data_IF_462989171064
#
_entry.id   IF_462989171064
#
_cell.length_a   1.000
_cell.length_b   1.000
_cell.length_c   1.000
_cell.angle_alpha   90.00
_cell.angle_beta   90.00
_cell.angle_gamma   90.00
#
_symmetry.space_group_name_H-M   'P 1'
#
loop_
_entity.id
_entity.type
_entity.pdbx_description
1 polymer ?
#
# COMPACT_ATOMS: atom_id res chain seq x y z
N UNK A 1 3.19 6.41 3.17
CA UNK A 1 3.52 5.03 1.72
C UNK A 1 4.23 5.92 0.86
N UNK A 2 5.17 5.58 0.00
CA UNK A 2 5.93 6.73 -1.28
C UNK A 2 5.09 6.47 -2.37
N UNK A 3 4.37 6.69 -2.61
CA UNK A 3 3.60 6.24 -4.18
C UNK A 3 4.17 7.13 -4.87
N UNK A 4 4.04 8.61 -4.75
CA UNK A 4 4.63 9.44 -5.09
C UNK A 4 6.14 9.62 -5.60
N UNK A 5 6.98 9.26 -5.11
CA UNK A 5 8.49 8.94 -4.72
C UNK A 5 8.41 8.16 -5.89
N UNK A 6 7.92 6.66 -6.13
CA UNK A 6 8.06 6.08 -7.13
C UNK A 6 7.35 6.44 -8.69
N UNK A 7 6.79 7.23 -8.84
CA UNK A 7 6.14 8.59 -10.03
C UNK A 7 7.43 9.46 -10.51
N UNK A 8 8.18 9.76 -9.40
CA UNK A 8 9.38 10.53 -9.52
C UNK A 8 10.21 9.78 -10.12
N UNK A 9 10.68 8.53 -9.62
CA UNK A 9 11.82 7.60 -10.56
C UNK A 9 11.34 7.43 -11.49
N UNK A 10 10.08 7.50 -12.30
CA UNK A 10 9.75 7.53 -13.92
C UNK A 10 8.93 5.65 -13.97
N UNK A 11 8.28 5.43 -12.54
CA UNK A 11 7.36 4.61 -12.79
C UNK A 11 6.00 4.98 -13.39
N UNK A 12 5.83 4.19 -14.57
CA UNK A 12 4.66 4.61 -15.46
C UNK A 12 3.01 3.77 -14.48
N UNK A 13 3.65 2.74 -14.04
CA UNK A 13 2.61 2.39 -12.64
C UNK A 13 3.21 1.52 -11.73
N UNK A 14 2.21 2.32 -10.38
CA UNK A 14 2.39 1.36 -9.28
C UNK A 14 1.65 1.00 -8.61
N UNK A 15 2.20 -0.09 -8.45
CA UNK A 15 1.56 -0.85 -7.53
C UNK A 15 1.85 -1.03 -5.99
N UNK A 16 1.05 -0.62 -4.99
CA UNK A 16 1.26 -0.31 -3.54
C UNK A 16 1.15 -1.35 -2.83
N UNK A 17 1.89 -1.43 -1.94
CA UNK A 17 1.08 -2.64 -0.81
C UNK A 17 1.62 -1.92 0.30
N UNK A 18 0.29 -1.83 0.98
CA UNK A 18 0.16 -1.59 2.39
C UNK A 18 -0.05 -2.77 3.82
N UNK A 19 0.54 -2.94 4.52
CA UNK A 19 0.04 -3.81 5.97
C UNK A 19 -0.91 -3.14 6.58
N UNK A 20 -1.73 -2.13 6.32
CA UNK A 20 -2.37 -1.58 7.25
C UNK A 20 -2.15 -1.06 8.75
N UNK A 21 -2.08 0.23 9.16
CA UNK A 21 -2.00 0.87 10.53
C UNK A 21 -2.88 1.34 10.90
N UNK A 22 -4.22 0.51 10.64
CA UNK A 22 -5.46 0.50 11.39
C UNK A 22 -5.09 -0.22 13.47
N UNK A 23 -4.00 0.89 13.56
CA UNK A 23 -3.88 0.44 14.95
C UNK A 23 -5.20 1.26 16.02
N UNK A 24 -5.90 0.78 16.48
CA UNK A 24 -6.99 1.45 17.25
C UNK A 24 -6.06 2.17 18.26
N UNK A 25 -6.23 3.68 18.31
CA UNK A 25 -5.69 4.38 19.25
C UNK A 25 -5.53 4.06 20.71
N UNK A 26 -4.30 3.78 20.88
CA UNK A 26 -4.01 3.30 22.44
C UNK A 26 -4.82 4.32 23.05
N UNK A 27 -5.36 3.81 24.61
CA UNK A 27 -6.01 5.05 25.59
C UNK A 27 -4.35 6.21 26.04
N UNK A 28 -4.78 7.42 25.95
CA UNK A 28 -4.48 8.46 25.68
C UNK A 28 -4.73 8.74 27.37
N UNK A 29 -3.32 8.58 27.96
CA UNK A 29 -2.72 8.46 29.39
C UNK A 29 -2.13 10.05 29.52
N UNK A 30 -1.56 10.31 28.66
CA UNK A 30 -0.32 11.71 28.62
C UNK A 30 -0.40 12.73 27.43
N UNK A 31 0.44 13.59 27.70
CA UNK A 31 0.40 14.44 26.69
C UNK A 31 1.49 14.36 25.67
N UNK A 32 2.44 13.40 25.96
CA UNK A 32 3.65 12.90 25.50
C UNK A 32 2.91 12.35 24.15
N UNK A 33 1.79 10.71 24.61
CA UNK A 33 1.00 10.57 23.68
C UNK A 33 0.00 11.25 22.84
N UNK A 34 -0.57 12.26 23.63
CA UNK A 34 -1.56 13.23 22.66
C UNK A 34 -0.74 13.68 21.56
N UNK A 35 0.66 13.88 21.73
CA UNK A 35 1.71 14.24 20.64
C UNK A 35 1.94 13.40 19.36
N UNK A 36 2.21 11.94 20.03
CA UNK A 36 2.36 10.79 18.94
C UNK A 36 1.14 10.73 18.38
N UNK A 37 0.30 9.98 18.90
CA UNK A 37 -1.09 10.41 18.13
C UNK A 37 -1.16 10.84 17.11
N UNK A 38 -1.25 12.25 17.44
CA UNK A 38 -1.09 13.53 15.91
C UNK A 38 -0.15 13.28 15.33
N UNK A 39 0.57 13.07 15.70
CA UNK A 39 1.76 12.52 14.71
C UNK A 39 1.18 11.17 13.78
N UNK A 40 0.40 10.68 14.39
CA UNK A 40 0.40 9.02 13.83
C UNK A 40 -1.01 9.44 12.93
N UNK A 41 -1.81 10.50 12.90
CA UNK A 41 -2.96 10.92 12.09
C UNK A 41 -2.34 11.83 11.08
N UNK A 42 -1.22 12.60 11.27
CA UNK A 42 -0.56 13.04 9.99
C UNK A 42 -0.20 12.10 9.44
N UNK A 43 0.63 11.23 10.02
CA UNK A 43 0.96 10.23 8.74
C UNK A 43 0.06 9.31 7.99
N UNK A 44 -1.18 9.30 8.72
CA UNK A 44 -2.13 8.27 7.87
C UNK A 44 -2.89 8.81 7.21
N UNK A 45 -3.03 10.21 7.56
CA UNK A 45 -3.79 11.47 6.31
C UNK A 45 -3.02 11.23 4.92
N UNK A 46 -1.93 11.21 5.32
CA UNK A 46 -0.50 11.30 4.23
C UNK A 46 -0.97 10.27 3.30
N UNK A 47 -0.21 8.80 4.19
CA UNK A 47 -0.45 7.93 3.76
C UNK A 47 -2.26 7.44 2.56
N UNK A 48 -2.96 7.75 3.07
CA UNK A 48 -4.39 7.57 2.55
C UNK A 48 -4.42 8.46 1.65
N UNK A 49 -4.12 9.57 1.33
CA UNK A 49 -3.93 10.56 -0.06
C UNK A 49 -3.19 10.19 -0.49
N UNK A 50 -2.15 9.55 -0.86
CA UNK A 50 -0.49 8.51 -1.75
C UNK A 50 -1.28 7.28 -2.27
N UNK A 51 -2.04 6.35 -1.59
CA UNK A 51 -2.65 5.23 -1.88
C UNK A 51 -3.29 5.51 -2.78
N UNK A 52 -4.69 6.61 -3.09
CA UNK A 52 -4.96 6.90 -3.85
C UNK A 52 -4.53 7.34 -5.58
N UNK A 53 -3.51 7.40 -5.27
CA UNK A 53 -2.40 7.77 -6.49
C UNK A 53 -1.82 6.27 -7.13
N UNK A 54 -1.98 5.10 -6.78
CA UNK A 54 -1.73 3.80 -6.72
C UNK A 54 -2.74 3.06 -7.55
N UNK A 55 -2.06 2.72 -8.77
CA UNK A 55 -3.13 1.84 -9.74
C UNK A 55 -3.87 0.86 -9.42
N UNK A 56 -2.88 -0.12 -8.52
CA UNK A 56 -3.43 -1.26 -7.76
C UNK A 56 -2.88 -1.05 -6.01
N UNK A 57 -3.44 -1.15 -5.40
CA UNK A 57 -3.46 -1.28 -4.10
C UNK A 57 -3.83 -3.00 -3.28
N UNK A 58 -2.21 -3.39 -2.91
CA UNK A 58 -2.07 -4.87 -2.30
C UNK A 58 -2.35 -4.61 -0.47
N UNK A 59 -3.27 -5.15 0.18
CA UNK A 59 -2.97 -5.23 1.48
C UNK A 59 -3.30 -6.70 2.09
N UNK A 60 -1.92 -7.13 2.50
CA UNK A 60 -2.08 -8.78 2.69
C UNK A 60 -3.31 -8.94 4.03
N UNK A 61 -3.81 -10.23 4.27
CA UNK A 61 -4.10 -10.23 5.71
C UNK A 61 -3.42 -10.79 6.55
N UNK A 62 -2.56 -10.04 7.43
CA UNK A 62 -1.31 -10.07 8.34
C UNK A 62 -1.52 -9.38 9.46
N UNK A 63 -2.67 -8.77 9.61
CA UNK A 63 -2.21 -8.09 10.72
C UNK A 63 -2.40 -8.85 12.55
N UNK A 64 -3.25 -10.18 11.81
CA UNK A 64 -2.82 -10.90 13.37
C UNK A 64 -1.79 -11.38 13.82
N UNK A 65 -0.25 -11.22 13.05
CA UNK A 65 0.78 -11.69 13.06
C UNK A 65 1.72 -10.85 13.94
N UNK A 66 1.69 -10.93 14.95
CA UNK A 66 2.39 -9.76 16.24
C UNK A 66 4.06 -9.61 15.87
N UNK A 67 3.70 -8.17 15.63
CA UNK A 67 5.34 -7.22 14.58
C UNK A 67 6.38 -7.99 14.91
N UNK A 68 6.16 -9.24 16.03
CA UNK A 68 7.89 -9.61 16.31
C UNK A 68 7.87 -11.24 16.70
N UNK A 69 7.39 -11.76 15.95
CA UNK A 69 7.01 -13.61 16.08
C UNK A 69 7.49 -14.40 14.87
N UNK A 70 8.98 -14.32 14.74
CA UNK A 70 9.56 -14.95 13.93
C UNK A 70 8.97 -16.74 13.44
N UNK A 71 8.02 -16.97 14.33
CA UNK A 71 7.51 -18.87 14.57
C UNK A 71 6.64 -18.63 13.07
N UNK A 72 5.89 -17.07 12.63
CA UNK A 72 4.90 -17.09 11.14
C UNK A 72 5.53 -17.04 10.11
N UNK A 73 6.98 -16.50 9.92
CA UNK A 73 7.43 -16.18 8.63
C UNK A 73 6.65 -16.59 7.01
N UNK A 74 6.44 -18.23 7.61
CA UNK A 74 5.96 -18.73 6.35
C UNK A 74 4.63 -17.94 6.14
N UNK A 75 3.85 -18.27 6.71
CA UNK A 75 2.53 -18.11 7.28
C UNK A 75 2.25 -16.36 6.88
N UNK A 76 2.80 -15.44 6.80
CA UNK A 76 3.17 -14.04 6.35
C UNK A 76 3.65 -14.14 4.72
N UNK A 77 4.61 -14.89 4.46
CA UNK A 77 5.19 -14.78 3.40
C UNK A 77 3.75 -15.53 2.21
N UNK A 78 3.03 -16.43 3.21
CA UNK A 78 1.92 -17.04 2.14
C UNK A 78 0.71 -15.96 1.86
N UNK A 79 0.55 -15.71 2.85
CA UNK A 79 -0.43 -14.45 2.59
C UNK A 79 -0.22 -13.26 2.04
N UNK A 80 1.04 -12.77 1.71
CA UNK A 80 1.53 -12.12 0.64
C UNK A 80 1.13 -12.41 -0.38
N UNK A 81 1.75 -13.83 -0.45
CA UNK A 81 1.66 -14.42 -2.10
C UNK A 81 0.37 -14.63 -2.60
N UNK A 82 -0.81 -15.27 -1.85
CA UNK A 82 -2.26 -14.93 -1.92
C UNK A 82 -2.95 -13.63 -1.88
N UNK A 83 -2.41 -12.66 -1.42
CA UNK A 83 -2.85 -11.32 -1.60
C UNK A 83 -2.40 -10.61 -3.32
N UNK A 84 -1.07 -11.00 -3.64
CA UNK A 84 -0.32 -10.62 -5.02
C UNK A 84 -1.22 -11.36 -6.12
N UNK A 85 -1.47 -12.81 -5.84
CA UNK A 85 -2.18 -13.27 -6.68
C UNK A 85 -3.58 -13.08 -6.83
N UNK A 86 -4.17 -12.80 -5.72
CA UNK A 86 -5.66 -12.52 -6.36
C UNK A 86 -6.05 -10.83 -6.77
N UNK A 87 -4.64 -10.14 -6.58
CA UNK A 87 -4.50 -8.55 -7.08
C UNK A 87 -3.99 -8.74 -8.83
N UNK A 88 -3.82 -10.05 -9.08
CA UNK A 88 -2.89 -10.38 -10.11
C UNK A 88 -4.17 -9.62 -12.31
N UNK A 89 -5.59 -10.01 -11.73
CA UNK A 89 -6.16 -9.68 -12.48
C UNK A 89 -6.29 -8.01 -12.65
N UNK A 90 -6.11 -6.85 -11.88
CA UNK A 90 -6.47 -5.79 -11.65
C UNK A 90 -4.93 -5.08 -11.73
N UNK A 91 -3.48 -5.98 -12.13
CA UNK A 91 -1.96 -5.78 -11.97
C UNK A 91 -2.47 -5.35 -14.19
N UNK A 92 -2.72 -6.71 -14.03
CA UNK A 92 -3.31 -6.81 -15.91
C UNK A 92 -3.81 -6.07 -16.70
N UNK A 93 -4.92 -5.40 -16.02
CA UNK A 93 -5.70 -4.53 -16.30
C UNK A 93 -5.04 -3.34 -16.39
N UNK A 94 -4.32 -2.75 -15.11
CA UNK A 94 -3.86 -1.15 -14.73
C UNK A 94 -2.59 -1.46 -16.70
N UNK A 95 -1.98 -2.53 -16.31
CA UNK A 95 -1.02 -2.50 -17.61
C UNK A 95 -1.51 -2.12 -19.26
N UNK A 96 -2.59 -2.85 -19.32
CA UNK A 96 -3.73 -2.88 -20.63
C UNK A 96 -4.39 -1.55 -20.90
N UNK A 97 -4.69 -0.75 -19.77
CA UNK A 97 -4.96 0.97 -19.63
C UNK A 97 -3.96 1.35 -20.04
N UNK A 98 -2.86 1.54 -19.75
CA UNK A 98 -1.64 1.98 -20.07
C UNK A 98 -1.19 1.66 -21.27
N UNK A 99 -0.92 0.51 -21.68
CA UNK A 99 -0.55 0.29 -23.10
C UNK A 99 -1.33 1.20 -24.12
N UNK A 100 -3.05 0.83 -23.75
CA UNK A 100 -3.93 1.41 -24.58
C UNK A 100 -3.63 2.85 -25.29
N UNK A 101 -3.33 3.63 -23.64
CA UNK A 101 -3.16 5.21 -23.52
C UNK A 101 -1.81 5.96 -24.11
N UNK A 102 -0.78 4.63 -24.54
CA UNK A 102 0.38 4.59 -25.41
C UNK A 102 0.39 4.61 -26.91
N UNK A 103 -0.67 3.77 -27.74
CA UNK A 103 -0.89 3.65 -28.77
C UNK A 103 -1.67 4.76 -29.39
N UNK A 104 -2.19 6.21 -28.44
CA UNK A 104 -3.13 6.88 -30.22
C UNK A 104 -2.49 7.21 -31.09
N UNK A 105 -1.00 7.33 -31.23
CA UNK A 105 -0.45 8.07 -31.89
C UNK A 105 0.56 7.44 -32.84
N UNK A 106 0.65 6.23 -33.57
CA UNK A 106 1.48 5.69 -34.81
C UNK A 106 0.84 5.31 -36.08
N UNK A 107 0.50 6.06 -36.56
CA UNK A 107 -0.70 5.94 -37.88
C UNK A 107 -0.83 7.18 -38.48
N UNK A 108 0.05 8.13 -38.66
CA UNK A 108 0.21 9.26 -39.78
C UNK A 108 1.19 9.22 -40.60
#
# INVERSE_FOLDING_TARGET
MPVLAARELGADIVVAVSLGLDLPFAEVRNTAQVMIHALEIAVNANTRRQLMEAEVLIEPEVSQFAKLRARDRSQIIEAGRRSAERSLPRIREALAQHRARRSPNSAV
#
